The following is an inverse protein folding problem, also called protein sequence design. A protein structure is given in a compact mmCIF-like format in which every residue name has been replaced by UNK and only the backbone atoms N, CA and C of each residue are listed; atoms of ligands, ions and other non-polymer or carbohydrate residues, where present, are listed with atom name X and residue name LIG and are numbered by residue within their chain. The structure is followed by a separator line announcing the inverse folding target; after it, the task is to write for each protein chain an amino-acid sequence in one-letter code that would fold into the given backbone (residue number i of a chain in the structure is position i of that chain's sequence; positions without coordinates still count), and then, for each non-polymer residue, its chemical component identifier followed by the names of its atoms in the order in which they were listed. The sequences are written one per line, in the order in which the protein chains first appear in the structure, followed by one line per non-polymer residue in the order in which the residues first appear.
data_IF_695851661596
#
_entry.id   IF_695851661596
#
_cell.length_a   1.000
_cell.length_b   1.000
_cell.length_c   1.000
_cell.angle_alpha   90.00
_cell.angle_beta   90.00
_cell.angle_gamma   90.00
#
_symmetry.space_group_name_H-M   'P 1'
#
loop_
_entity.id
_entity.type
_entity.pdbx_description
1 polymer ?
#
# COMPACT_ATOMS: atom_id res chain seq x y z
N UNK A 1 -12.61 -17.10 -2.22
CA UNK A 1 -11.64 -15.98 -3.23
C UNK A 1 -12.84 -15.21 -2.80
N UNK A 2 -12.99 -13.86 -1.46
CA UNK A 2 -13.26 -13.16 -1.75
C UNK A 2 -12.72 -12.33 -0.20
N UNK A 3 -13.03 -10.92 -0.72
CA UNK A 3 -12.57 -9.90 0.81
C UNK A 3 -13.63 -9.00 0.37
N UNK A 4 -13.82 -8.60 1.69
CA UNK A 4 -14.69 -7.86 2.38
C UNK A 4 -14.57 -6.86 3.20
N UNK A 5 -14.14 -5.67 3.00
CA UNK A 5 -13.13 -4.65 3.52
C UNK A 5 -14.09 -3.45 4.08
N UNK A 6 -14.33 -3.11 5.04
CA UNK A 6 -15.11 -2.26 5.68
C UNK A 6 -14.01 -1.06 6.67
N UNK A 7 -13.85 0.03 5.97
CA UNK A 7 -13.23 1.30 7.11
C UNK A 7 -13.99 2.14 7.64
N UNK A 8 -13.61 2.64 8.75
CA UNK A 8 -14.03 3.94 9.60
C UNK A 8 -13.35 5.03 9.74
N UNK A 9 -13.26 5.77 9.17
CA UNK A 9 -12.22 6.85 9.22
C UNK A 9 -12.60 8.36 10.19
N UNK A 10 -12.16 8.49 11.14
CA UNK A 10 -12.63 9.92 11.97
C UNK A 10 -12.13 10.94 11.21
N UNK A 11 -12.97 11.76 10.29
CA UNK A 11 -12.94 12.79 9.98
C UNK A 11 -12.69 14.14 11.14
N UNK A 12 -12.75 13.99 12.54
CA UNK A 12 -12.76 15.09 13.27
C UNK A 12 -14.29 15.87 13.03
N UNK A 13 -14.30 17.16 13.00
CA UNK A 13 -15.10 18.33 12.34
C UNK A 13 -14.97 18.31 10.64
N UNK A 14 -14.16 18.07 10.08
CA UNK A 14 -13.53 18.05 9.03
C UNK A 14 -14.49 17.79 8.09
N UNK A 15 -14.61 18.20 6.75
CA UNK A 15 -15.48 18.13 5.46
C UNK A 15 -15.01 16.64 5.07
N UNK A 16 -13.14 16.55 4.96
CA UNK A 16 -12.64 15.67 3.96
C UNK A 16 -12.18 14.41 5.22
N UNK A 17 -12.16 13.51 4.26
CA UNK A 17 -11.33 12.15 4.81
C UNK A 17 -10.58 11.09 4.25
N UNK A 18 -9.72 10.33 4.03
CA UNK A 18 -9.24 9.53 3.56
C UNK A 18 -9.44 8.70 3.55
N UNK A 19 -9.96 7.36 1.86
CA UNK A 19 -10.67 6.24 2.15
C UNK A 19 -9.29 5.26 2.60
N UNK A 20 -9.28 4.36 3.24
CA UNK A 20 -8.59 3.73 4.04
C UNK A 20 -8.98 1.97 2.90
N UNK A 21 -10.15 2.10 2.21
CA UNK A 21 -10.11 0.66 1.15
C UNK A 21 -9.44 0.64 -0.08
N UNK A 22 -8.58 1.91 -0.24
CA UNK A 22 -7.82 2.04 -1.61
C UNK A 22 -6.94 0.99 -1.92
N UNK A 23 -6.18 0.62 -0.71
CA UNK A 23 -4.90 -0.16 -1.25
C UNK A 23 -5.45 -1.87 -1.68
N UNK A 24 -6.57 -2.13 -0.61
CA UNK A 24 -7.68 -3.46 -1.55
C UNK A 24 -8.19 -3.22 -2.58
N UNK A 25 -8.77 -1.80 -2.93
CA UNK A 25 -9.16 -2.11 -4.39
C UNK A 25 -8.96 -1.98 -5.32
N UNK A 26 -6.98 -1.94 -5.23
CA UNK A 26 -6.00 -2.07 -6.31
C UNK A 26 -4.98 -2.34 -6.22
N UNK A 27 -4.36 -3.34 -5.54
CA UNK A 27 -3.13 -3.77 -4.87
C UNK A 27 -2.78 -5.24 -5.03
N UNK A 28 -4.42 -6.09 -5.28
CA UNK A 28 -4.41 -7.49 -5.70
C UNK A 28 -5.95 -7.75 -5.98
N UNK A 29 -6.13 -8.51 -7.14
CA UNK A 29 -7.07 -8.91 -8.02
C UNK A 29 -7.76 -10.03 -7.63
N UNK A 30 -9.14 -9.63 -6.84
CA UNK A 30 -9.52 -10.63 -6.58
C UNK A 30 -10.85 -10.85 -6.73
N UNK A 31 -11.35 -11.71 -7.27
CA UNK A 31 -12.62 -12.07 -8.42
C UNK A 31 -13.81 -11.62 -7.83
N UNK A 32 -13.95 -11.48 -6.05
CA UNK A 32 -15.02 -11.41 -5.41
C UNK A 32 -14.60 -9.78 -4.52
N UNK A 33 -14.67 -8.73 -4.55
CA UNK A 33 -14.10 -8.00 -3.66
C UNK A 33 -15.63 -6.81 -3.54
N UNK A 34 -15.95 -6.62 -2.00
CA UNK A 34 -16.52 -5.70 -1.46
C UNK A 34 -15.99 -4.69 -0.31
N UNK A 35 -15.88 -3.54 -0.51
CA UNK A 35 -15.24 -2.56 0.12
C UNK A 35 -16.34 -1.78 0.57
N UNK A 36 -16.17 -0.83 1.87
CA UNK A 36 -16.62 0.41 2.53
C UNK A 36 -16.45 1.10 3.45
N UNK A 37 -16.03 2.19 2.87
CA UNK A 37 -15.58 3.17 3.75
C UNK A 37 -16.78 4.64 4.81
N UNK A 38 -16.89 4.51 5.64
CA UNK A 38 -17.40 5.27 6.63
C UNK A 38 -17.04 6.46 7.05
N UNK A 39 -17.12 7.73 6.78
CA UNK A 39 -16.39 8.98 7.21
C UNK A 39 -17.16 9.20 9.04
N UNK A 40 -16.73 9.29 9.65
CA UNK A 40 -17.10 9.44 11.31
C UNK A 40 -16.86 11.01 11.66
N UNK A 41 -17.73 11.68 11.59
CA UNK A 41 -17.54 12.74 12.19
C UNK A 41 -17.60 12.77 13.69
N UNK A 42 -16.61 13.26 14.14
CA UNK A 42 -16.24 13.78 15.88
C UNK A 42 -15.75 14.60 16.61
N UNK A 43 -16.13 14.88 17.79
CA UNK A 43 -15.61 16.36 18.16
C UNK A 43 -14.12 16.53 18.33
N UNK A 44 -13.23 15.97 17.49
CA UNK A 44 -11.96 16.32 17.73
C UNK A 44 -11.32 17.23 16.32
N UNK A 45 -10.57 17.52 16.12
CA UNK A 45 -10.33 18.79 14.97
C UNK A 45 -10.16 18.31 14.05
N UNK A 46 -10.53 18.76 12.64
CA UNK A 46 -10.40 18.36 11.40
C UNK A 46 -8.93 17.51 10.95
N UNK A 47 -9.33 15.99 10.03
CA UNK A 47 -8.29 15.88 9.86
C UNK A 47 -7.58 16.13 8.74
N UNK A 48 -6.23 16.47 8.80
CA UNK A 48 -5.42 16.80 7.24
C UNK A 48 -4.40 15.88 7.00
N UNK A 49 -3.96 15.43 5.52
CA UNK A 49 -3.14 14.91 4.78
C UNK A 49 -1.73 14.67 5.80
N UNK A 50 -1.75 13.50 5.60
CA UNK A 50 -0.30 12.78 6.28
C UNK A 50 0.28 11.94 5.31
N UNK A 51 1.35 11.68 4.36
CA UNK A 51 1.97 10.99 3.71
C UNK A 51 1.07 9.57 3.46
N UNK A 52 0.48 9.75 1.70
CA UNK A 52 -0.32 8.50 1.65
C UNK A 52 -1.41 8.62 2.07
N UNK A 53 -2.54 9.47 2.61
CA UNK A 53 -3.65 9.57 3.15
C UNK A 53 -4.33 8.28 3.49
N UNK A 54 -4.45 7.53 4.42
CA UNK A 54 -5.83 6.17 4.39
C UNK A 54 -4.95 4.95 3.37
N UNK A 55 -4.23 4.97 2.79
CA UNK A 55 -3.39 4.03 2.34
C UNK A 55 -2.09 3.44 2.72
N UNK A 56 -1.63 3.97 3.99
CA UNK A 56 -0.59 3.48 4.93
C UNK A 56 -1.61 2.53 5.76
N UNK A 57 -2.43 3.25 6.24
CA UNK A 57 -3.80 2.48 7.42
C UNK A 57 -4.05 1.47 6.69
N UNK A 58 -4.96 1.71 5.95
CA UNK A 58 -5.75 0.65 4.44
C UNK A 58 -4.47 -0.86 4.35
N UNK A 59 -3.52 -0.53 3.77
CA UNK A 59 -2.06 -1.52 3.47
C UNK A 59 -1.97 -2.36 4.69
N UNK A 60 -1.41 -1.55 6.16
CA UNK A 60 -1.10 -2.33 6.79
C UNK A 60 -2.12 -3.26 7.19
N UNK A 61 -3.57 -2.55 7.74
CA UNK A 61 -4.88 -3.92 7.87
C UNK A 61 -5.08 -4.91 6.46
N UNK A 62 -4.75 -4.64 5.38
CA UNK A 62 -4.57 -5.41 4.05
C UNK A 62 -3.64 -6.69 4.67
N UNK A 63 -2.52 -6.07 4.92
CA UNK A 63 -1.64 -7.08 4.63
C UNK A 63 -1.20 -8.06 5.73
N UNK A 64 -1.70 -7.63 6.64
CA UNK A 64 -2.25 -7.97 8.12
C UNK A 64 -2.60 -9.27 8.06
N UNK A 65 -4.33 -8.94 6.97
CA UNK A 65 -5.50 -9.75 6.49
C UNK A 65 -4.74 -11.11 5.93
N UNK A 66 -3.92 -10.57 4.82
CA UNK A 66 -2.98 -11.68 4.41
C UNK A 66 -2.46 -12.34 4.75
N UNK A 67 -1.34 -12.04 5.58
CA UNK A 67 -0.78 -13.00 6.62
C UNK A 67 -1.72 -13.87 7.08
N UNK A 68 -2.45 -13.49 7.98
CA UNK A 68 -3.24 -14.47 8.61
C UNK A 68 -4.39 -15.47 8.04
N UNK A 69 -4.67 -14.78 6.89
CA UNK A 69 -5.07 -15.68 6.16
C UNK A 69 -4.14 -16.73 5.34
N UNK A 70 -2.86 -16.50 5.13
CA UNK A 70 -1.88 -17.37 4.31
C UNK A 70 -2.06 -18.45 5.64
N UNK A 71 -1.73 -18.01 6.89
CA UNK A 71 -0.99 -18.89 7.90
C UNK A 71 -2.32 -20.21 8.32
N UNK A 72 -3.46 -19.52 8.44
CA UNK A 72 -5.00 -20.35 8.72
C UNK A 72 -4.95 -21.28 7.35
N UNK A 73 -4.75 -20.99 6.02
CA UNK A 73 -4.82 -21.73 4.84
C UNK A 73 -3.47 -23.01 4.52
N UNK A 74 -2.33 -22.54 5.52
CA UNK A 74 -1.07 -23.72 5.20
C UNK A 74 -0.34 -22.88 3.93
N UNK A 75 -0.75 -21.79 3.89
CA UNK A 75 0.43 -21.37 2.52
C UNK A 75 1.35 -20.17 2.76
N UNK A 76 2.78 -20.54 1.92
CA UNK A 76 3.42 -19.72 1.97
C UNK A 76 2.62 -17.33 1.66
N UNK A 77 2.90 -16.76 2.47
CA UNK A 77 2.12 -15.58 2.64
C UNK A 77 2.80 -14.87 1.19
N UNK A 78 4.09 -14.78 0.87
CA UNK A 78 4.33 -14.29 -0.52
C UNK A 78 4.02 -14.84 -1.80
N UNK A 79 3.81 -16.21 -2.02
CA UNK A 79 3.11 -17.25 -2.66
C UNK A 79 1.61 -16.48 -2.87
N UNK A 80 0.61 -16.27 -2.28
CA UNK A 80 -0.74 -16.21 -1.81
C UNK A 80 -0.45 -14.49 -2.71
N UNK A 81 0.51 -13.70 -2.16
CA UNK A 81 0.74 -12.19 -2.48
C UNK A 81 0.85 -12.25 -4.51
N UNK A 82 1.57 -13.14 -4.81
CA UNK A 82 2.22 -13.60 -6.29
C UNK A 82 1.09 -13.79 -7.22
N UNK A 83 0.15 -14.87 -6.57
CA UNK A 83 -1.11 -15.18 -7.25
C UNK A 83 -1.92 -13.86 -7.17
N UNK A 84 -2.10 -12.99 -6.50
CA UNK A 84 -3.00 -11.85 -6.99
C UNK A 84 -2.74 -10.66 -7.63
N UNK A 85 -1.09 -10.63 -7.57
CA UNK A 85 -0.93 -9.16 -7.52
C UNK A 85 -0.37 -9.50 -9.45
N UNK A 86 -0.44 -10.54 -10.16
CA UNK A 86 -0.31 -11.20 -11.39
C UNK A 86 -0.95 -10.07 -12.44
N UNK A 87 -1.83 -9.77 -12.25
CA UNK A 87 -2.82 -8.87 -13.15
C UNK A 87 -2.13 -7.87 -13.28
N UNK A 88 -1.67 -7.74 -15.23
CA UNK A 88 -1.35 -5.98 -15.56
C UNK A 88 -2.43 -5.13 -15.61
N UNK A 89 -3.19 -5.18 -15.03
CA UNK A 89 -4.63 -4.30 -14.91
C UNK A 89 -5.13 -3.73 -13.56
N UNK A 90 -5.48 -2.50 -13.61
CA UNK A 90 -5.49 -1.97 -12.50
C UNK A 90 -6.72 -2.74 -11.91
N UNK A 91 -7.46 -3.81 -10.84
CA UNK A 91 -8.63 -4.11 -10.61
C UNK A 91 -9.72 -3.44 -10.25
N UNK A 92 -9.60 -2.17 -9.74
CA UNK A 92 -10.66 -0.81 -10.00
C UNK A 92 -11.11 -0.36 -11.46
N UNK A 93 -9.98 -0.16 -12.00
CA UNK A 93 -10.29 0.88 -13.28
C UNK A 93 -10.57 -0.36 -15.01
N UNK A 94 -9.73 -1.46 -14.39
CA UNK A 94 -9.79 -2.37 -15.72
C UNK A 94 -8.50 -1.48 -16.51
N UNK A 95 -7.79 -0.73 -16.30
CA UNK A 95 -6.64 -0.17 -17.24
C UNK A 95 -5.52 -0.86 -17.05
N UNK A 96 -4.86 -0.72 -18.32
CA UNK A 96 -3.54 -1.25 -18.27
C UNK A 96 -2.38 -0.53 -17.22
N UNK A 97 -1.40 -1.25 -16.58
CA UNK A 97 -0.40 -0.22 -15.79
C UNK A 97 0.70 -0.06 -16.93
N UNK A 98 0.78 1.37 -16.94
CA UNK A 98 1.97 1.63 -18.13
C UNK A 98 3.58 0.73 -17.66
N UNK A 99 3.73 0.35 -16.76
CA UNK A 99 4.70 -0.34 -15.81
C UNK A 99 4.11 -1.18 -14.42
N UNK A 100 4.03 -2.29 -14.72
CA UNK A 100 3.69 -3.22 -13.40
C UNK A 100 5.08 -4.24 -12.91
N UNK A 101 5.97 -3.58 -12.42
CA UNK A 101 7.01 -4.96 -11.63
C UNK A 101 7.07 -5.50 -10.33
N UNK A 102 5.94 -5.46 -9.51
CA UNK A 102 5.52 -5.67 -8.29
C UNK A 102 6.39 -6.81 -7.84
N UNK A 103 6.24 -8.57 -8.89
CA UNK A 103 6.10 -9.29 -9.62
C UNK A 103 8.06 -9.83 -8.77
N UNK A 104 8.57 -8.88 -9.91
CA UNK A 104 10.38 -8.97 -9.44
C UNK A 104 10.66 -7.99 -8.02
N UNK A 105 9.81 -6.71 -8.18
CA UNK A 105 10.25 -6.63 -6.44
C UNK A 105 9.92 -7.66 -5.32
N UNK A 106 9.22 -8.57 -5.62
CA UNK A 106 8.92 -9.33 -4.77
C UNK A 106 10.23 -10.78 -4.80
N UNK A 107 10.79 -10.87 -6.01
CA UNK A 107 11.58 -11.97 -6.33
C UNK A 107 12.94 -11.11 -5.60
N UNK A 108 13.57 -9.96 -6.38
CA UNK A 108 14.68 -9.29 -5.31
C UNK A 108 14.59 -9.13 -3.83
N UNK A 109 13.17 -8.61 -3.64
CA UNK A 109 12.96 -8.26 -1.80
C UNK A 109 13.19 -10.21 -1.25
N UNK A 110 12.74 -10.76 -1.75
CA UNK A 110 12.41 -12.37 -1.24
C UNK A 110 14.14 -12.99 -1.34
N UNK A 111 14.63 -12.56 -2.01
CA UNK A 111 16.40 -13.07 -2.50
C UNK A 111 17.29 -12.30 -1.33
N UNK A 112 17.08 -10.60 -1.24
CA UNK A 112 17.60 -9.98 -0.64
C UNK A 112 17.28 -10.03 1.05
N UNK A 113 16.51 -10.72 1.23
CA UNK A 113 16.01 -10.92 2.87
C UNK A 113 16.07 -12.16 3.83
N UNK A 114 16.65 -13.39 2.26
CA UNK A 114 16.55 -14.47 2.55
C UNK A 114 15.42 -15.21 3.15
N UNK A 115 14.38 -14.56 2.11
CA UNK A 115 12.84 -15.36 2.37
C UNK A 115 12.74 -17.00 2.33
N UNK A 116 13.43 -17.41 1.28
CA UNK A 116 13.67 -19.26 1.57
C UNK A 116 14.26 -19.68 2.66
N UNK A 117 14.66 -18.56 3.67
CA UNK A 117 15.13 -19.44 4.88
C UNK A 117 13.85 -19.04 6.02
N UNK A 118 12.79 -18.59 5.55
CA UNK A 118 12.00 -18.35 7.16
C UNK A 118 10.89 -19.43 6.89
N UNK A 119 10.94 -19.08 8.29
CA UNK A 119 10.21 -20.67 8.96
C UNK A 119 8.87 -19.38 9.67
N UNK A 120 7.76 -20.59 9.62
CA UNK A 120 6.46 -20.17 10.18
C UNK A 120 6.61 -20.53 11.55
N UNK A 121 6.17 -18.84 12.38
CA UNK A 121 6.39 -18.83 14.06
C UNK A 121 7.47 -18.05 14.43
N UNK A 122 8.45 -18.42 13.28
CA UNK A 122 10.09 -17.19 13.65
C UNK A 122 11.07 -18.20 14.12
N UNK A 123 12.19 -17.79 13.59
CA UNK A 123 13.21 -18.10 14.48
C UNK A 123 13.65 -17.70 16.23
N UNK A 124 14.07 -19.12 16.56
CA UNK A 124 14.94 -18.34 17.60
C UNK A 124 15.97 -17.35 17.79
N UNK A 125 16.07 -16.63 18.60
CA UNK A 125 16.96 -16.04 18.56
C UNK A 125 18.01 -15.81 19.98
N UNK A 126 18.84 -15.26 19.83
CA UNK A 126 20.26 -15.25 20.40
C UNK A 126 20.01 -15.56 22.06
N UNK A 127 18.65 -15.50 22.74
CA UNK A 127 18.22 -15.37 24.06
C UNK A 127 16.48 -16.03 24.08
N UNK A 128 16.58 -17.37 25.27
CA UNK A 128 15.09 -17.56 25.26
C UNK A 128 13.90 -17.05 24.80
N UNK A 129 14.42 -15.59 25.23
CA UNK A 129 13.18 -15.10 25.27
C UNK A 129 12.93 -14.15 23.89
N UNK A 130 14.04 -14.33 23.09
CA UNK A 130 14.11 -13.24 21.91
C UNK A 130 13.76 -14.72 20.65
N UNK A 131 12.90 -13.73 19.82
CA UNK A 131 12.43 -14.21 18.49
C UNK A 131 12.62 -13.55 16.75
N UNK A 132 13.65 -14.11 15.88
CA UNK A 132 13.35 -13.13 14.52
C UNK A 132 12.20 -13.97 14.12
N UNK A 133 11.64 -12.69 13.37
CA UNK A 133 10.48 -13.28 12.14
C UNK A 133 11.57 -11.93 11.01
N UNK A 134 10.99 -12.94 9.50
CA UNK A 134 10.67 -12.29 8.55
C UNK A 134 9.58 -11.73 7.54
N UNK A 135 9.57 -10.30 6.98
CA UNK A 135 7.89 -10.50 6.90
C UNK A 135 8.30 -9.53 5.60
N UNK A 136 7.22 -9.49 4.80
CA UNK A 136 6.87 -8.73 3.40
C UNK A 136 5.84 -7.82 3.29
N UNK A 137 5.50 -6.85 3.40
CA UNK A 137 4.56 -6.02 2.82
C UNK A 137 4.55 -5.01 1.60
N UNK A 138 3.38 -4.85 0.99
CA UNK A 138 3.24 -4.10 -0.28
C UNK A 138 2.88 -3.05 -0.59
N UNK A 139 3.22 -2.37 -1.09
CA UNK A 139 1.95 -0.93 -0.74
C UNK A 139 1.89 -0.84 -2.88
N UNK A 140 0.92 0.14 -2.53
CA UNK A 140 0.70 0.64 -3.82
C UNK A 140 -0.13 2.19 -3.32
N UNK A 141 0.51 3.14 -4.68
CA UNK A 141 -0.11 4.35 -4.46
C UNK A 141 -0.54 5.19 -5.71
N UNK A 142 -1.45 5.50 -5.88
CA UNK A 142 -2.13 6.09 -7.00
C UNK A 142 -1.14 7.58 -7.40
N UNK A 143 -0.60 7.68 -8.85
CA UNK A 143 -0.12 9.18 -9.45
C UNK A 143 -1.19 10.11 -9.30
N UNK A 144 -1.16 11.48 -9.03
CA UNK A 144 -2.44 12.18 -9.17
C UNK A 144 -1.69 13.84 -8.74
N UNK A 145 -2.61 14.85 -8.70
CA UNK A 145 -2.48 16.17 -8.48
C UNK A 145 -2.53 17.00 -9.44
N UNK A 146 -3.23 18.08 -9.06
CA UNK A 146 -3.60 19.64 -9.67
C UNK A 146 -3.63 20.59 -8.80
N UNK A 147 -3.66 21.78 -9.30
CA UNK A 147 -3.77 22.64 -10.47
C UNK A 147 -2.30 21.86 -11.26
N UNK A 148 -2.14 22.54 -12.52
CA UNK A 148 -0.81 22.30 -12.65
C UNK A 148 0.31 23.30 -12.49
N UNK A 149 1.13 22.79 -12.29
CA UNK A 149 2.65 23.03 -11.89
C UNK A 149 3.27 24.18 -13.21
N UNK A 150 3.07 25.17 -12.65
CA UNK A 150 4.04 26.67 -13.82
C UNK A 150 5.36 26.80 -13.05
N UNK A 151 6.25 27.17 -14.27
CA UNK A 151 7.42 27.63 -13.69
C UNK A 151 8.12 28.34 -14.56
N UNK A 152 8.57 29.63 -14.07
CA UNK A 152 9.50 31.02 -14.64
C UNK A 152 10.97 30.44 -14.60
N UNK A 153 11.49 30.72 -16.14
CA UNK A 153 13.08 30.68 -16.03
C UNK A 153 13.11 32.13 -16.85
N UNK A 154 14.27 32.71 -16.06
CA UNK A 154 15.20 34.33 -16.61
C UNK A 154 16.41 33.60 -16.85
N UNK A 155 16.77 34.44 -17.89
CA UNK A 155 17.96 34.09 -17.70
C UNK A 155 18.46 35.33 -18.23
N UNK A 156 19.40 35.75 -17.56
CA UNK A 156 20.64 36.78 -17.24
C UNK A 156 21.33 36.77 -18.47
N UNK A 157 21.94 37.66 -18.66
CA UNK A 157 22.88 38.19 -19.58
C UNK A 157 24.76 37.93 -19.13
N UNK A 158 24.69 37.45 -18.12
CA UNK A 158 25.80 36.83 -17.92
C UNK A 158 26.14 34.97 -17.72
N UNK A 159 24.78 34.84 -19.01
CA UNK A 159 24.55 33.41 -18.55
C UNK A 159 24.15 32.47 -17.66
N UNK A 160 23.63 33.38 -16.11
CA UNK A 160 23.18 32.68 -15.19
C UNK A 160 21.74 32.44 -15.59
N UNK A 161 20.84 31.78 -14.70
CA UNK A 161 19.52 31.67 -14.87
C UNK A 161 18.82 31.08 -13.51
N UNK A 162 17.54 32.55 -13.30
CA UNK A 162 16.96 31.90 -12.31
C UNK A 162 15.83 31.16 -12.39
N UNK A 163 15.21 29.98 -11.88
CA UNK A 163 14.00 29.16 -11.99
C UNK A 163 13.36 29.87 -10.66
N UNK A 164 12.49 29.78 -10.71
CA UNK A 164 11.00 29.93 -9.80
C UNK A 164 10.01 28.95 -10.18
N UNK A 165 9.46 28.58 -8.67
CA UNK A 165 8.35 27.31 -9.55
C UNK A 165 6.99 27.65 -8.00
#
# INVERSE_FOLDING_TARGET
TAIDHTSWSNAGQGRWVANPTGPTNTLYDFANLTTKSYRVVTNAGSLSAFRAPGYVEGTFALEQAIDELAERIGVDPLTLRRRHAASQKDPRTNKTYSLKRLLECYTIGAREIGWSDRRAGGTRGSAPHRRRGIGMGTQIWGGGGGPPAYATVHFNSDGTAILRA
#
